data_IF_187603233131
#
_entry.id   IF_187603233131
#
_cell.length_a   1.000
_cell.length_b   1.000
_cell.length_c   1.000
_cell.angle_alpha   90.00
_cell.angle_beta   90.00
_cell.angle_gamma   90.00
#
_symmetry.space_group_name_H-M   'P 1'
#
loop_
_entity.id
_entity.type
_entity.pdbx_description
1 polymer ?
#
# COMPACT_ATOMS: atom_id res chain seq x y z
N UNK A 1 16.82 -16.50 4.04
CA UNK A 1 15.72 -15.86 3.86
C UNK A 1 15.50 -15.21 5.33
N UNK A 2 16.32 -14.02 5.27
CA UNK A 2 15.58 -13.30 6.27
C UNK A 2 14.26 -13.06 6.49
N UNK A 3 13.47 -13.21 7.61
CA UNK A 3 11.92 -13.18 7.59
C UNK A 3 11.64 -11.83 8.22
N UNK A 4 11.58 -10.78 7.56
CA UNK A 4 11.36 -9.44 7.75
C UNK A 4 10.17 -10.07 8.43
N UNK A 5 10.23 -9.35 9.79
CA UNK A 5 9.11 -9.21 10.94
C UNK A 5 8.28 -8.00 10.58
N UNK A 6 7.27 -7.89 9.73
CA UNK A 6 6.64 -6.47 9.78
C UNK A 6 5.80 -6.05 10.56
N UNK A 7 5.17 -6.60 11.75
CA UNK A 7 5.13 -6.43 13.30
C UNK A 7 5.65 -4.91 13.62
N UNK A 8 7.42 -5.22 13.11
CA UNK A 8 8.09 -4.54 14.16
C UNK A 8 8.68 -2.47 13.30
N UNK A 9 8.08 -2.98 12.43
CA UNK A 9 8.12 -1.62 11.25
C UNK A 9 7.58 -0.52 12.20
N UNK A 10 8.18 0.78 11.96
CA UNK A 10 7.65 1.74 12.04
C UNK A 10 7.85 2.96 11.31
N UNK A 11 6.91 3.79 10.92
CA UNK A 11 6.89 4.79 10.21
C UNK A 11 8.39 5.63 9.99
N UNK A 12 8.88 5.97 10.92
CA UNK A 12 10.13 6.47 10.92
C UNK A 12 10.75 5.75 10.33
N UNK A 13 11.14 4.66 10.05
CA UNK A 13 12.05 3.70 9.49
C UNK A 13 11.58 3.46 7.63
N UNK A 14 10.90 3.80 7.23
CA UNK A 14 10.58 3.82 6.24
C UNK A 14 11.22 4.94 5.39
N UNK A 15 11.17 4.44 3.65
CA UNK A 15 12.00 5.61 3.09
C UNK A 15 11.45 5.42 1.58
N UNK A 16 11.21 6.91 1.25
CA UNK A 16 10.91 7.00 -0.77
C UNK A 16 11.37 6.07 -1.22
N UNK A 17 10.80 5.59 -2.10
CA UNK A 17 11.58 4.74 -3.05
C UNK A 17 11.60 5.14 -4.49
N UNK A 18 10.16 5.06 -5.00
CA UNK A 18 9.65 5.82 -6.01
C UNK A 18 8.19 6.45 -5.93
N UNK A 19 7.72 7.20 -6.63
CA UNK A 19 7.09 8.25 -6.65
C UNK A 19 5.44 7.44 -7.14
N UNK A 20 4.59 7.29 -6.85
CA UNK A 20 2.96 6.97 -6.96
C UNK A 20 2.49 7.85 -7.22
N UNK A 21 1.41 8.00 -8.64
CA UNK A 21 -0.02 8.48 -8.39
C UNK A 21 -0.80 8.78 -6.69
N UNK A 22 -1.29 9.68 -6.81
CA UNK A 22 -1.98 10.05 -5.62
C UNK A 22 -3.24 9.10 -5.99
N UNK A 23 -3.58 8.92 -4.38
CA UNK A 23 -4.60 7.71 -4.91
C UNK A 23 -5.69 8.25 -4.39
N UNK A 24 -6.18 9.42 -3.91
CA UNK A 24 -7.23 10.49 -3.93
C UNK A 24 -6.98 11.67 -4.45
N UNK A 25 -7.43 12.24 -5.17
CA UNK A 25 -7.09 13.90 -5.90
C UNK A 25 -7.03 14.76 -5.08
N UNK A 26 -8.32 14.93 -4.05
CA UNK A 26 -7.98 16.08 -2.97
C UNK A 26 -6.99 15.43 -1.77
N UNK A 27 -5.94 14.43 -1.87
CA UNK A 27 -5.08 14.07 -0.58
C UNK A 27 -3.98 15.16 -0.69
N UNK A 28 -3.35 15.55 0.65
CA UNK A 28 -2.16 16.59 0.63
C UNK A 28 -1.28 15.81 0.47
N UNK A 29 -0.52 14.75 1.06
CA UNK A 29 -0.08 13.76 0.89
C UNK A 29 0.42 13.14 -0.37
N UNK A 30 1.93 12.89 -0.32
CA UNK A 30 2.04 12.22 -1.37
C UNK A 30 2.07 10.27 -0.81
N UNK A 31 1.70 9.67 -2.37
CA UNK A 31 2.18 8.57 -2.53
C UNK A 31 3.20 7.74 -2.76
N UNK A 32 3.98 6.92 -2.45
CA UNK A 32 5.45 6.08 -2.87
C UNK A 32 5.12 4.88 -2.14
N UNK A 33 5.82 3.81 -3.20
CA UNK A 33 6.76 2.77 -3.17
C UNK A 33 7.66 3.13 -1.57
N UNK A 34 7.72 2.18 -0.80
CA UNK A 34 8.59 1.76 0.65
C UNK A 34 9.34 0.88 0.40
N UNK A 35 10.73 1.30 0.77
CA UNK A 35 11.36 0.69 1.50
C UNK A 35 11.38 0.71 2.90
N UNK A 36 12.17 -0.28 3.17
CA UNK A 36 13.12 -0.67 4.32
C UNK A 36 14.36 -1.29 4.51
N UNK A 37 15.43 -0.67 5.15
CA UNK A 37 16.41 -0.42 4.53
C UNK A 37 16.83 -0.51 3.25
N UNK A 38 17.36 -1.57 2.15
CA UNK A 38 17.28 -1.78 0.91
C UNK A 38 16.34 -2.71 0.32
N UNK A 39 15.65 -2.78 0.82
CA UNK A 39 14.12 -3.96 0.46
C UNK A 39 12.99 -2.82 0.46
N UNK A 40 11.95 -2.85 -0.88
CA UNK A 40 11.38 -3.22 -0.99
C UNK A 40 10.17 -3.63 -0.26
N UNK A 41 8.96 -2.86 0.61
CA UNK A 41 8.18 -3.20 1.68
C UNK A 41 6.80 -2.84 1.57
N UNK A 42 6.57 -2.40 0.52
CA UNK A 42 4.60 -1.66 0.75
C UNK A 42 4.66 -0.49 -0.23
N UNK A 43 3.68 0.41 0.46
CA UNK A 43 3.29 1.68 0.15
C UNK A 43 3.01 2.89 1.20
N UNK A 44 3.40 3.80 1.00
CA UNK A 44 3.16 4.77 2.13
C UNK A 44 3.16 6.11 1.71
N UNK A 45 2.12 6.89 2.44
CA UNK A 45 1.86 8.48 2.65
C UNK A 45 2.71 9.64 3.15
N UNK A 46 3.34 9.79 2.30
CA UNK A 46 4.13 11.05 2.91
C UNK A 46 3.39 12.69 2.88
N UNK A 47 4.40 13.30 3.75
CA UNK A 47 3.98 15.53 3.31
C UNK A 47 4.46 15.47 1.84
N UNK A 48 4.14 16.57 1.48
CA UNK A 48 4.96 16.76 -0.15
C UNK A 48 6.77 17.63 0.25
N UNK A 49 6.39 18.06 1.66
CA UNK A 49 7.52 18.29 1.48
C UNK A 49 8.48 18.29 2.69
N UNK A 50 7.94 16.72 2.76
CA UNK A 50 9.54 16.10 4.03
C UNK A 50 9.14 14.55 3.86
N UNK A 51 10.45 14.33 5.01
CA UNK A 51 9.92 11.95 4.63
C UNK A 51 9.12 11.58 5.75
N UNK A 52 8.24 12.82 6.33
CA UNK A 52 7.35 12.14 7.41
C UNK A 52 6.48 11.31 6.54
N UNK A 53 6.59 9.49 7.29
CA UNK A 53 5.11 8.74 6.95
C UNK A 53 4.51 9.16 8.08
N UNK A 54 2.66 9.47 7.09
CA UNK A 54 2.08 9.44 8.28
C UNK A 54 1.21 8.27 7.70
N UNK A 55 1.20 7.50 7.16
CA UNK A 55 0.32 6.05 6.83
C UNK A 55 1.22 5.04 6.18
N UNK A 56 1.01 3.68 6.29
CA UNK A 56 1.74 2.87 5.32
C UNK A 56 1.00 1.71 5.31
N UNK A 57 0.85 0.65 4.32
CA UNK A 57 0.68 -0.66 3.97
C UNK A 57 1.88 -1.23 3.39
N UNK A 58 2.46 -2.57 4.67
CA UNK A 58 3.83 -2.77 4.17
C UNK A 58 3.22 -4.73 4.93
N UNK A 59 4.29 -5.39 3.31
CA UNK A 59 3.58 -6.64 3.54
C UNK A 59 4.28 -7.26 2.53
N UNK A 60 4.10 -8.68 2.47
CA UNK A 60 4.25 -10.00 1.37
C UNK A 60 3.44 -10.30 0.57
N UNK A 61 2.42 -10.37 0.99
CA UNK A 61 0.55 -10.45 0.81
C UNK A 61 -0.38 -9.94 0.91
N UNK A 62 -1.68 -10.10 0.60
CA UNK A 62 -3.04 -9.29 1.23
C UNK A 62 -3.24 -9.65 3.27
N UNK A 63 -2.84 -10.98 3.12
CA UNK A 63 -3.27 -11.64 3.83
C UNK A 63 -2.22 -11.34 5.30
N UNK A 64 -1.20 -11.36 4.94
CA UNK A 64 0.37 -10.20 5.57
C UNK A 64 -0.02 -9.28 5.86
N UNK A 65 -0.72 -8.55 5.71
CA UNK A 65 -0.58 -6.90 5.44
C UNK A 65 -0.44 -5.80 6.98
N UNK A 66 0.40 -5.29 6.96
CA UNK A 66 0.39 -4.33 9.29
C UNK A 66 0.04 -3.27 8.43
N UNK A 67 -0.78 -2.36 8.88
CA UNK A 67 -1.44 -1.00 8.61
C UNK A 67 -0.42 -0.44 9.83
N UNK A 68 0.41 0.71 8.87
CA UNK A 68 1.50 1.72 10.06
C UNK A 68 0.51 3.02 10.13
N UNK A 69 -0.10 3.97 11.26
CA UNK A 69 -0.16 4.85 11.12
C UNK A 69 -1.60 4.92 11.16
N UNK A 70 -2.41 6.32 11.42
CA UNK A 70 -3.64 6.60 11.36
C UNK A 70 -4.00 7.45 10.86
N UNK A 71 -4.74 8.19 9.70
CA UNK A 71 -4.64 9.39 8.92
C UNK A 71 -6.23 10.16 9.73
N UNK A 72 -5.80 10.90 10.31
CA UNK A 72 -6.30 12.13 11.25
C UNK A 72 -7.69 13.10 10.46
N UNK A 73 -7.91 12.64 10.02
CA UNK A 73 -9.55 13.44 9.08
C UNK A 73 -10.73 13.12 9.70
N UNK A 74 -11.75 13.29 8.83
CA UNK A 74 -13.41 13.04 9.04
C UNK A 74 -13.37 11.51 8.70
N UNK A 75 -14.03 10.69 9.04
CA UNK A 75 -13.98 9.10 9.18
C UNK A 75 -14.00 8.82 7.58
N UNK A 76 -15.13 9.48 7.35
CA UNK A 76 -15.20 8.97 5.42
C UNK A 76 -14.10 9.46 4.44
N UNK A 77 -13.61 10.54 5.10
CA UNK A 77 -11.93 10.51 4.01
C UNK A 77 -11.22 9.89 3.96
N UNK A 78 -10.70 9.68 5.59
CA UNK A 78 -9.58 8.67 6.03
C UNK A 78 -9.88 7.15 5.43
N UNK A 79 -11.65 6.94 5.42
CA UNK A 79 -11.65 5.54 4.93
C UNK A 79 -11.31 5.56 3.39
N UNK A 80 -12.15 6.83 2.63
CA UNK A 80 -11.61 6.70 0.94
C UNK A 80 -9.79 6.70 1.07
N UNK A 81 -9.66 7.36 1.31
CA UNK A 81 -7.58 7.18 1.59
C UNK A 81 -7.13 5.91 2.17
N UNK A 82 -7.40 4.93 2.94
CA UNK A 82 -7.16 4.03 2.99
C UNK A 82 -7.38 2.97 1.98
N UNK A 83 -8.55 2.93 1.77
CA UNK A 83 -9.03 2.23 1.02
C UNK A 83 -8.34 2.48 -0.57
N UNK A 84 -7.95 3.73 -0.77
CA UNK A 84 -6.93 3.77 -2.14
C UNK A 84 -5.97 3.54 -2.19
N UNK A 85 -5.20 3.64 -0.88
CA UNK A 85 -4.05 2.72 0.04
C UNK A 85 -3.79 1.53 -0.33
N UNK A 86 -4.88 1.04 -0.30
CA UNK A 86 -5.11 -0.57 -0.63
C UNK A 86 -4.80 -1.25 -2.08
N UNK A 87 -5.52 -0.11 -2.93
CA UNK A 87 -5.29 -0.45 -3.92
C UNK A 87 -3.94 -0.22 -4.36
N UNK A 88 -3.58 0.92 -4.44
CA UNK A 88 -1.92 1.11 -4.51
C UNK A 88 -0.71 -0.45 -3.78
N UNK A 89 -1.35 -0.56 -2.78
CA UNK A 89 -0.68 -2.09 -2.53
C UNK A 89 -0.64 -3.03 -2.41
N UNK A 90 -2.11 -3.39 -3.54
CA UNK A 90 -2.44 -4.72 -4.43
C UNK A 90 -1.75 -3.98 -5.62
N UNK A 91 -1.11 -3.48 -6.15
CA UNK A 91 -0.36 -3.06 -7.27
C UNK A 91 1.26 -2.90 -7.08
N UNK A 92 1.24 -2.90 -6.00
CA UNK A 92 2.84 -3.47 -5.54
C UNK A 92 3.14 -4.73 -5.48
N UNK A 93 2.23 -5.78 -5.05
CA UNK A 93 2.32 -6.82 -4.99
C UNK A 93 2.64 -7.30 -6.10
N UNK A 94 1.77 -6.84 -7.06
CA UNK A 94 1.43 -7.38 -8.37
C UNK A 94 2.73 -7.42 -9.49
N UNK A 95 3.40 -5.32 -8.95
CA UNK A 95 4.45 -5.46 -10.07
C UNK A 95 5.54 -5.71 -9.66
N UNK A 96 6.22 -5.85 -8.30
CA UNK A 96 7.31 -5.62 -7.43
C UNK A 96 7.43 -7.17 -6.70
N UNK A 97 6.75 -7.81 -6.01
CA UNK A 97 6.51 -9.28 -5.82
C UNK A 97 6.21 -10.16 -6.66
N UNK A 98 5.71 -9.75 -7.78
CA UNK A 98 5.18 -10.98 -8.92
C UNK A 98 4.39 -11.50 -8.27
N UNK A 99 3.29 -11.70 -7.71
CA UNK A 99 2.62 -12.56 -6.75
C UNK A 99 1.66 -12.48 -7.55
N UNK A 100 0.85 -13.83 -7.72
CA UNK A 100 0.00 -14.55 -8.56
C UNK A 100 -1.44 -13.91 -8.68
N UNK A 101 -1.97 -14.12 -10.11
CA UNK A 101 -3.17 -13.32 -10.27
C UNK A 101 -4.02 -14.30 -9.21
N UNK A 102 -4.72 -13.41 -8.22
CA UNK A 102 -6.13 -13.66 -7.44
C UNK A 102 -7.62 -14.27 -8.76
N UNK A 103 -7.27 -15.54 -8.79
CA UNK A 103 -8.11 -16.17 -9.61
C UNK A 103 -9.42 -15.52 -10.86
N UNK A 104 -8.90 -15.67 -11.73
CA UNK A 104 -10.47 -15.42 -13.14
C UNK A 104 -11.58 -15.27 -12.26
N UNK A 105 -12.57 -14.03 -11.82
CA UNK A 105 -13.91 -14.46 -11.49
C UNK A 105 -14.50 -15.59 -12.49
N UNK A 106 -14.94 -16.45 -11.37
CA UNK A 106 -15.25 -17.74 -12.49
C UNK A 106 -16.29 -17.15 -13.73
N UNK A 107 -15.63 -17.28 -14.89
CA UNK A 107 -16.69 -17.23 -16.14
C UNK A 107 -18.17 -17.73 -15.86
N UNK A 108 -19.38 -17.13 -15.46
CA UNK A 108 -20.21 -18.17 -15.48
C UNK A 108 -20.67 -18.58 -16.70
N UNK A 109 -20.24 -19.54 -17.57
CA UNK A 109 -20.91 -19.98 -19.01
C UNK A 109 -22.06 -19.81 -18.59
N UNK A 110 -22.81 -18.96 -18.84
CA UNK A 110 -24.20 -19.00 -18.60
C UNK A 110 -24.46 -18.00 -19.65
N UNK A 111 -24.74 -17.75 -21.00
CA UNK A 111 -25.04 -17.54 -21.69
C UNK A 111 -25.71 -18.77 -22.57
N UNK A 112 -26.82 -18.99 -22.68
CA UNK A 112 -27.69 -19.99 -23.47
C UNK A 112 -28.19 -19.16 -24.42
N UNK A 113 -27.43 -19.14 -25.33
CA UNK A 113 -28.73 -19.45 -26.97
C UNK A 113 -27.86 -19.27 -28.28
#
# INVERSE_FOLDING_TARGET
MNTLDFDNIKLEQLKKESALPKVVEDQVEETWLVNYGDEPVGVGLFFPDGDKCVMAIVGKTDDDKVVLGTYGTSDDHADLIYHALKIAFQGYLRSVKGDTVLGDPPIDETIDE
#
